data_IF_156406908664
#
_entry.id   IF_156406908664
#
_cell.length_a   1.000
_cell.length_b   1.000
_cell.length_c   1.000
_cell.angle_alpha   90.00
_cell.angle_beta   90.00
_cell.angle_gamma   90.00
#
_symmetry.space_group_name_H-M   'P 1'
#
loop_
_entity.id
_entity.type
_entity.pdbx_description
1 polymer ?
#
# COMPACT_ATOMS: atom_id res chain seq x y z
N UNK A 1 14.07 13.71 5.73
CA UNK A 1 12.87 14.19 5.40
C UNK A 1 11.87 12.97 4.96
N UNK A 2 10.57 13.34 4.43
CA UNK A 2 9.70 12.81 3.91
C UNK A 2 8.94 13.46 2.84
N UNK A 3 9.01 12.57 1.29
CA UNK A 3 8.30 13.14 0.40
C UNK A 3 6.75 12.32 0.06
N UNK A 4 6.04 13.02 -0.20
CA UNK A 4 4.22 12.59 -0.31
C UNK A 4 4.07 12.51 -1.69
N UNK A 5 4.59 11.96 -2.84
CA UNK A 5 3.51 12.67 -4.30
C UNK A 5 2.10 12.00 -3.99
N UNK A 6 1.29 13.09 -4.34
CA UNK A 6 -0.39 12.98 -4.19
C UNK A 6 -0.84 13.22 -5.20
N UNK A 7 -0.20 13.47 -6.28
CA UNK A 7 -0.91 14.18 -7.33
C UNK A 7 -1.28 13.13 -8.57
N UNK A 8 -0.40 13.06 -9.46
CA UNK A 8 -0.50 11.96 -10.42
C UNK A 8 0.77 11.10 -10.53
N UNK A 9 0.07 10.09 -11.66
CA UNK A 9 1.43 9.27 -11.74
C UNK A 9 2.36 9.58 -12.31
N UNK A 10 4.06 8.71 -12.20
CA UNK A 10 4.78 8.94 -12.78
C UNK A 10 5.75 10.29 -12.99
N UNK A 11 5.49 10.30 -11.78
CA UNK A 11 5.95 12.10 -11.21
C UNK A 11 7.55 11.92 -10.66
N UNK A 12 7.71 10.71 -10.55
CA UNK A 12 9.17 10.23 -10.19
C UNK A 12 9.79 9.45 -11.05
N UNK A 13 10.95 9.48 -11.95
CA UNK A 13 11.52 9.09 -13.02
C UNK A 13 12.79 8.98 -12.69
N UNK A 14 13.32 8.02 -14.01
CA UNK A 14 14.96 8.21 -13.84
C UNK A 14 15.69 9.49 -13.95
N UNK A 15 14.69 10.07 -14.67
CA UNK A 15 15.34 12.01 -15.10
C UNK A 15 15.44 12.85 -13.41
N UNK A 16 14.78 12.22 -13.06
CA UNK A 16 14.71 13.54 -11.50
C UNK A 16 15.34 12.70 -9.89
N UNK A 17 15.13 11.20 -10.06
CA UNK A 17 15.47 10.61 -9.00
C UNK A 17 16.36 10.93 -8.34
N UNK A 18 17.71 11.44 -8.90
CA UNK A 18 18.73 11.50 -8.30
C UNK A 18 19.08 12.89 -7.55
N UNK A 19 17.94 13.51 -8.01
CA UNK A 19 17.74 15.14 -6.65
C UNK A 19 17.12 14.85 -5.98
N UNK A 20 16.11 14.01 -5.21
CA UNK A 20 15.67 13.36 -4.55
C UNK A 20 16.33 13.57 -3.30
N UNK A 21 16.00 14.54 -2.17
CA UNK A 21 16.86 14.49 -1.16
C UNK A 21 16.11 13.79 0.08
N UNK A 22 15.15 13.15 -0.38
CA UNK A 22 14.30 12.73 0.83
C UNK A 22 14.23 11.14 1.21
N UNK A 23 14.38 10.90 2.32
CA UNK A 23 15.12 9.56 3.35
C UNK A 23 13.58 8.71 3.50
N UNK A 24 12.29 8.95 2.60
CA UNK A 24 11.57 8.41 2.71
C UNK A 24 10.66 8.59 2.02
N UNK A 25 9.76 8.13 1.07
CA UNK A 25 9.18 8.30 0.23
C UNK A 25 7.49 7.84 0.05
N UNK A 26 6.24 8.09 0.55
CA UNK A 26 4.93 7.77 0.90
C UNK A 26 4.14 7.74 -0.01
N UNK A 27 3.74 7.09 -1.29
CA UNK A 27 3.32 7.17 -2.50
C UNK A 27 1.68 7.67 -1.87
N UNK A 28 0.97 8.47 -1.83
CA UNK A 28 -0.73 8.90 -1.92
C UNK A 28 -1.30 8.92 -3.25
N UNK A 29 -0.04 9.22 -4.39
CA UNK A 29 -1.17 8.73 -5.79
C UNK A 29 -0.86 7.28 -6.03
N UNK A 30 -1.46 6.78 -6.85
CA UNK A 30 -1.25 5.40 -7.80
C UNK A 30 0.01 5.42 -8.71
N UNK A 31 0.91 4.64 -8.56
CA UNK A 31 2.06 4.67 -9.79
C UNK A 31 2.84 5.83 -9.95
N UNK A 32 3.19 6.66 -8.64
CA UNK A 32 3.35 7.93 -8.78
C UNK A 32 5.57 7.42 -9.20
N UNK A 33 5.92 6.60 -8.85
CA UNK A 33 7.44 6.24 -8.79
C UNK A 33 7.26 5.16 -10.33
N UNK A 34 7.98 5.43 -11.41
CA UNK A 34 8.47 4.84 -12.60
C UNK A 34 9.21 3.52 -11.83
N UNK A 35 9.04 2.52 -12.66
CA UNK A 35 9.67 1.35 -12.13
C UNK A 35 11.47 1.30 -12.02
N UNK A 36 11.80 1.89 -12.97
CA UNK A 36 13.59 2.71 -13.10
C UNK A 36 13.98 3.62 -12.23
N UNK A 37 12.52 4.74 -11.52
CA UNK A 37 13.09 5.09 -10.49
C UNK A 37 12.85 4.39 -9.17
N UNK A 38 12.04 3.63 -9.21
CA UNK A 38 11.71 2.87 -7.79
C UNK A 38 13.01 1.83 -7.31
N UNK A 39 14.33 1.03 -8.36
CA UNK A 39 15.06 0.77 -8.53
C UNK A 39 16.10 1.13 -7.80
N UNK A 40 16.46 2.31 -8.80
CA UNK A 40 17.18 3.66 -8.19
C UNK A 40 17.07 3.95 -6.47
N UNK A 41 15.96 4.01 -6.07
CA UNK A 41 15.14 4.59 -4.98
C UNK A 41 16.07 3.75 -3.74
N UNK A 42 15.94 2.23 -4.03
CA UNK A 42 16.18 0.93 -3.40
C UNK A 42 17.71 0.80 -3.22
N UNK A 43 18.67 1.42 -4.45
CA UNK A 43 19.77 1.49 -4.54
C UNK A 43 20.80 2.57 -3.85
N UNK A 44 19.77 3.47 -3.45
CA UNK A 44 19.99 4.76 -2.52
C UNK A 44 20.05 4.98 -0.99
N UNK A 45 18.62 3.58 -0.95
CA UNK A 45 18.63 3.67 0.82
C UNK A 45 17.57 4.13 1.06
N UNK A 46 16.45 4.70 0.45
CA UNK A 46 15.52 5.59 0.35
C UNK A 46 14.37 4.39 0.44
N UNK A 47 13.70 4.39 1.40
CA UNK A 47 12.75 3.79 2.00
C UNK A 47 11.19 4.11 0.91
N UNK A 48 10.17 3.16 0.44
CA UNK A 48 9.19 3.56 -0.01
C UNK A 48 8.75 2.43 0.53
N UNK A 49 7.00 3.75 1.09
CA UNK A 49 6.10 2.87 1.45
C UNK A 49 5.06 2.96 -0.05
N UNK A 50 4.61 2.00 -0.36
CA UNK A 50 4.11 1.66 -1.78
C UNK A 50 2.38 2.06 -1.90
N UNK A 51 2.30 2.63 -3.06
CA UNK A 51 0.88 3.11 -2.88
C UNK A 51 -0.01 2.23 -2.78
N UNK A 52 0.15 0.95 -3.03
CA UNK A 52 -0.59 -0.33 -2.72
C UNK A 52 -0.98 -0.44 -1.21
N UNK A 53 -0.37 0.13 -0.33
CA UNK A 53 -0.11 0.42 1.31
C UNK A 53 -0.84 1.53 1.42
N UNK A 54 0.19 2.94 1.67
CA UNK A 54 -0.14 4.04 1.55
C UNK A 54 -1.62 4.68 1.46
N UNK A 55 -2.09 4.56 0.44
CA UNK A 55 -3.19 4.88 -0.07
C UNK A 55 -4.67 3.85 0.19
N UNK A 56 -4.57 3.08 0.36
CA UNK A 56 -5.45 2.50 0.74
C UNK A 56 -6.93 2.54 1.72
N UNK A 57 -6.55 3.58 2.49
CA UNK A 57 -7.75 4.28 3.10
C UNK A 57 -8.99 4.41 2.22
N UNK A 58 -8.83 5.20 1.26
CA UNK A 58 -9.55 5.31 0.39
C UNK A 58 -11.15 4.26 0.12
N UNK A 59 -10.59 3.10 -0.15
CA UNK A 59 -10.79 2.28 -0.90
C UNK A 59 -11.44 0.94 0.45
N UNK A 60 -10.86 1.12 1.53
CA UNK A 60 -11.36 0.53 2.97
C UNK A 60 -12.97 1.28 3.34
N UNK A 61 -12.40 2.97 3.40
CA UNK A 61 -13.75 3.58 3.66
C UNK A 61 -14.49 3.64 2.88
N UNK A 62 -14.65 2.99 1.48
CA UNK A 62 -15.71 2.64 0.63
C UNK A 62 -15.86 1.45 0.61
N UNK A 63 -15.38 0.27 1.28
CA UNK A 63 -15.37 -0.54 1.70
C UNK A 63 -16.70 -0.74 2.74
N UNK A 64 -16.89 -0.04 3.90
CA UNK A 64 -17.16 0.66 5.27
C UNK A 64 -18.34 0.88 4.59
N UNK A 65 -18.61 1.73 3.99
CA UNK A 65 -20.04 2.68 3.26
C UNK A 65 -20.60 1.21 2.70
N UNK A 66 -20.00 0.62 1.93
CA UNK A 66 -21.10 -0.31 1.34
C UNK A 66 -21.34 -1.28 2.52
N UNK A 67 -20.74 -1.74 3.00
CA UNK A 67 -21.28 -2.53 4.67
C UNK A 67 -22.14 -1.90 5.40
N UNK A 68 -22.21 -0.62 5.45
CA UNK A 68 -23.18 0.25 5.75
C UNK A 68 -24.65 0.46 5.32
N UNK A 69 -24.24 0.32 3.95
CA UNK A 69 -25.53 0.77 3.55
C UNK A 69 -26.31 -0.98 3.29
N UNK A 70 -25.59 -2.30 2.53
CA UNK A 70 -25.79 -3.51 2.98
C UNK A 70 -26.99 -3.44 4.46
N UNK A 71 -26.81 -2.73 5.09
CA UNK A 71 -27.08 -3.54 6.63
C UNK A 71 -28.18 -1.98 6.70
N UNK A 72 -28.47 -1.67 5.93
CA UNK A 72 -29.32 -0.25 6.28
C UNK A 72 -28.83 0.22 7.42
N UNK A 73 -27.63 0.46 7.63
CA UNK A 73 -27.31 1.26 9.41
C UNK A 73 -25.78 1.93 9.30
N UNK A 74 -26.34 3.02 9.74
CA UNK A 74 -25.22 4.17 9.71
C UNK A 74 -24.29 3.51 10.85
N UNK A 75 -23.12 3.65 10.99
CA UNK A 75 -22.06 4.22 11.83
C UNK A 75 -21.53 5.37 12.46
N UNK A 76 -21.43 6.03 13.97
CA UNK A 76 -20.62 6.75 14.09
C UNK A 76 -18.94 7.00 13.70
N UNK A 77 -18.83 7.91 13.00
CA UNK A 77 -17.54 8.52 12.48
C UNK A 77 -16.47 8.21 13.04
N UNK A 78 -16.71 8.45 14.49
CA UNK A 78 -15.21 7.28 15.53
C UNK A 78 -15.27 5.80 15.47
N UNK A 79 -16.28 5.38 14.48
CA UNK A 79 -16.30 3.79 14.11
C UNK A 79 -15.56 3.34 13.03
N UNK A 80 -15.93 4.42 12.54
CA UNK A 80 -15.51 4.24 11.01
C UNK A 80 -14.01 4.43 10.82
N UNK A 81 -13.33 5.75 11.75
CA UNK A 81 -12.21 6.04 11.94
C UNK A 81 -11.11 4.84 12.63
N UNK A 82 -12.12 4.59 13.67
CA UNK A 82 -10.91 3.51 14.03
C UNK A 82 -10.55 1.65 13.45
N UNK A 83 -11.98 1.78 12.78
CA UNK A 83 -11.93 0.40 11.96
C UNK A 83 -10.91 0.53 10.97
N UNK A 84 -10.85 2.10 10.18
CA UNK A 84 -9.45 2.67 9.32
C UNK A 84 -8.21 2.08 9.96
N UNK A 85 -8.12 2.97 11.17
CA UNK A 85 -6.62 3.04 11.63
C UNK A 85 -6.46 1.68 11.88
N UNK A 86 -7.14 0.98 12.04
CA UNK A 86 -6.71 -0.73 12.82
C UNK A 86 -6.65 -1.25 11.15
N UNK A 87 -7.20 -1.29 10.18
CA UNK A 87 -6.93 -1.80 9.36
C UNK A 87 -5.40 -1.70 8.40
N UNK A 88 -5.39 -0.18 8.34
CA UNK A 88 -4.46 0.33 7.81
C UNK A 88 -3.17 -0.18 8.64
N UNK A 89 -3.08 0.03 10.48
CA UNK A 89 -2.07 -0.34 10.68
C UNK A 89 -1.56 -1.66 10.85
N UNK A 90 -2.79 -2.43 10.53
CA UNK A 90 -2.41 -4.51 10.78
C UNK A 90 -2.16 -4.86 9.16
N UNK A 91 -2.17 -3.82 8.22
CA UNK A 91 -1.84 -3.88 6.86
C UNK A 91 -0.28 -3.07 7.02
N UNK A 92 0.17 -2.80 7.20
CA UNK A 92 1.69 -2.16 7.68
C UNK A 92 1.96 -3.04 7.97
N UNK A 93 2.06 -3.26 9.58
CA UNK A 93 2.79 -4.36 10.30
C UNK A 93 2.94 -5.44 9.90
N UNK A 94 1.90 -6.08 8.62
CA UNK A 94 2.06 -7.69 7.96
C UNK A 94 3.02 -7.46 7.10
N UNK A 95 3.27 -6.17 6.33
CA UNK A 95 3.96 -5.45 5.36
C UNK A 95 5.42 -5.98 5.83
N UNK A 96 5.60 -5.28 7.20
CA UNK A 96 7.08 -5.12 7.47
C UNK A 96 6.99 -6.34 8.11
N UNK A 97 6.75 -7.20 8.55
CA UNK A 97 6.52 -8.49 9.42
C UNK A 97 6.81 -9.66 7.67
N UNK A 98 6.51 -9.17 6.73
CA UNK A 98 6.79 -9.83 5.33
C UNK A 98 8.51 -9.49 4.90
N UNK A 99 8.58 -8.30 5.04
CA UNK A 99 9.61 -7.61 4.58
C UNK A 99 11.29 -8.12 4.95
N UNK A 100 10.03 -8.12 6.62
CA UNK A 100 12.21 -8.57 7.28
C UNK A 100 11.80 -10.07 7.63
N UNK A 101 11.07 -10.95 7.49
CA UNK A 101 10.95 -12.48 7.85
C UNK A 101 11.52 -12.78 6.70
N UNK A 102 10.95 -12.65 5.21
CA UNK A 102 11.68 -12.86 4.10
C UNK A 102 12.77 -12.37 3.40
N UNK A 103 13.53 -11.17 4.19
CA UNK A 103 14.61 -10.32 3.89
C UNK A 103 14.13 -10.24 2.07
N UNK A 104 12.84 -9.34 2.03
CA UNK A 104 12.54 -8.54 0.46
C UNK A 104 13.47 -7.69 0.20
N UNK A 105 14.07 -7.41 -1.01
CA UNK A 105 14.62 -6.25 -1.34
C UNK A 105 14.26 -4.57 -0.87
N UNK A 106 12.21 -4.90 -0.64
CA UNK A 106 11.76 -2.89 -0.40
C UNK A 106 10.43 -3.82 0.11
N UNK A 107 9.88 -2.73 0.59
CA UNK A 107 8.45 -2.63 1.10
C UNK A 107 7.11 -3.19 -0.19
N UNK A 108 7.67 -2.73 -1.04
CA UNK A 108 6.54 -2.91 -2.37
C UNK A 108 6.63 -4.55 -2.81
N UNK A 109 7.86 -5.10 -3.20
CA UNK A 109 8.03 -6.17 -2.66
C UNK A 109 6.99 -7.32 -1.74
N UNK A 110 7.25 -6.63 -0.66
CA UNK A 110 6.75 -7.37 0.43
C UNK A 110 5.07 -7.46 0.34
N UNK A 111 4.64 -5.66 0.01
CA UNK A 111 3.35 -6.07 -0.06
C UNK A 111 2.50 -6.47 -1.03
N UNK A 112 3.00 -6.42 -2.29
CA UNK A 112 2.31 -7.28 -3.45
C UNK A 112 2.90 -9.09 -3.22
N UNK A 113 3.65 -9.37 -2.34
CA UNK A 113 3.90 -10.97 -1.74
C UNK A 113 2.85 -11.26 -1.22
N UNK A 114 2.46 -10.55 0.08
CA UNK A 114 1.47 -10.72 1.13
C UNK A 114 -0.10 -10.55 0.07
N UNK A 115 -0.51 -9.56 -0.70
CA UNK A 115 -1.31 -9.83 -1.39
C UNK A 115 -1.34 -11.17 -2.51
N UNK A 116 -0.26 -11.61 -2.91
CA UNK A 116 -0.59 -12.43 -3.89
C UNK A 116 -0.58 -13.84 -3.36
N UNK A 117 -0.52 -13.98 -1.71
CA UNK A 117 -0.10 -14.93 -1.37
C UNK A 117 -1.20 -15.40 -0.49
N UNK A 118 -2.14 -14.26 -0.15
CA UNK A 118 -3.47 -14.01 0.32
C UNK A 118 -4.47 -14.46 -0.68
N UNK A 119 -4.66 -14.28 -1.82
CA UNK A 119 -5.46 -14.03 -3.43
C UNK A 119 -4.94 -15.51 -3.77
N UNK A 120 -4.20 -15.83 -3.77
CA UNK A 120 -4.07 -17.34 -3.91
C UNK A 120 -4.54 -18.58 -2.82
N UNK A 121 -4.70 -17.77 -1.70
CA UNK A 121 -5.43 -19.10 -0.79
C UNK A 121 -6.54 -18.49 -0.97
N UNK A 122 -6.85 -17.85 -1.24
CA UNK A 122 -8.45 -17.36 -1.56
C UNK A 122 -8.91 -18.44 -2.70
N UNK A 123 -8.29 -18.21 -3.37
CA UNK A 123 -8.95 -19.39 -4.59
C UNK A 123 -8.69 -20.75 -4.49
N UNK A 124 -7.90 -20.86 -3.68
CA UNK A 124 -7.76 -22.64 -2.82
C UNK A 124 -8.71 -22.91 -2.74
N UNK A 125 -9.18 -22.32 -1.34
CA UNK A 125 -10.71 -22.04 -0.86
C UNK A 125 -11.91 -22.22 -1.42
N UNK A 126 -11.82 -21.81 -2.46
CA UNK A 126 -12.64 -21.56 -3.32
C UNK A 126 -13.03 -22.93 -4.38
N UNK A 127 -11.74 -23.52 -4.53
CA UNK A 127 -11.28 -24.24 -5.57
C UNK A 127 -11.76 -23.55 -7.34
N UNK A 128 -11.05 -24.61 -7.90
CA UNK A 128 -11.24 -23.85 -9.72
C UNK A 128 -12.46 -24.78 -9.84
N UNK A 129 -13.27 -23.82 -9.68
CA UNK A 129 -14.79 -24.43 -10.40
C UNK A 129 -15.01 -23.71 -12.00
N UNK A 130 -15.26 -24.59 -12.89
CA UNK A 130 -15.65 -24.25 -14.39
C UNK A 130 -16.86 -24.12 -13.92
#
# INVERSE_FOLDING_TARGET
DVLIPAAVEGVITADNVADLRASVVVEAANGPTTVAADKALTERDIQVVPDILANAGGVIVSYLEWVQNAQEFSWPLETVNAELERRIGSAFDKTVEQYDTKELPDLRTAAYTLALERTAKAHEYRGLFP
#
